data_IF_750109957672
#
_entry.id   IF_750109957672
#
_cell.length_a   1.000
_cell.length_b   1.000
_cell.length_c   1.000
_cell.angle_alpha   90.00
_cell.angle_beta   90.00
_cell.angle_gamma   90.00
#
_symmetry.space_group_name_H-M   'P 1'
#
loop_
_entity.id
_entity.type
_entity.pdbx_description
1 polymer ?
#
# COMPACT_ATOMS: atom_id res chain seq x y z
N UNK A 1 -1.66 9.70 -9.90
CA UNK A 1 -1.77 10.08 -10.98
C UNK A 1 -2.91 11.16 -11.74
N UNK A 2 -4.18 10.62 -11.65
CA UNK A 2 -5.75 11.02 -11.77
C UNK A 2 -5.67 12.45 -11.33
N UNK A 3 -5.77 12.00 -9.82
CA UNK A 3 -6.08 13.82 -8.99
C UNK A 3 -4.47 14.37 -9.30
N UNK A 4 -3.20 14.08 -9.36
CA UNK A 4 -2.50 14.99 -10.62
C UNK A 4 -2.61 15.75 -11.39
N UNK A 5 -3.39 15.17 -12.04
CA UNK A 5 -3.72 15.76 -13.27
C UNK A 5 -2.78 15.52 -14.63
N UNK A 6 -2.69 14.14 -14.24
CA UNK A 6 -1.59 13.43 -15.92
C UNK A 6 -2.26 13.21 -16.88
N UNK A 7 -3.74 12.81 -16.33
CA UNK A 7 -4.51 12.81 -17.20
C UNK A 7 -5.95 13.10 -16.84
N UNK A 8 -7.02 13.77 -17.91
CA UNK A 8 -8.68 13.63 -17.18
C UNK A 8 -9.29 12.77 -17.16
N UNK A 9 -9.90 11.76 -18.36
CA UNK A 9 -10.18 10.54 -17.93
C UNK A 9 -10.05 9.69 -17.32
N UNK A 10 -10.66 9.51 -16.03
CA UNK A 10 -10.28 8.51 -14.93
C UNK A 10 -10.50 6.81 -15.28
N UNK A 11 -11.41 7.07 -16.47
CA UNK A 11 -11.44 5.70 -17.32
C UNK A 11 -10.39 4.75 -17.59
N UNK A 12 -9.23 5.73 -17.86
CA UNK A 12 -7.73 5.17 -18.27
C UNK A 12 -7.21 4.61 -17.21
N UNK A 13 -7.59 4.56 -15.76
CA UNK A 13 -7.52 3.64 -14.64
C UNK A 13 -8.15 1.89 -15.06
N UNK A 14 -9.39 2.02 -15.36
CA UNK A 14 -9.65 0.79 -15.86
C UNK A 14 -9.05 -0.31 -17.05
N UNK A 15 -8.40 -1.05 -16.83
CA UNK A 15 -7.30 -1.58 -17.50
C UNK A 15 -7.66 -2.93 -18.21
N UNK A 16 -9.11 -3.30 -17.94
CA UNK A 16 -10.12 -4.10 -18.77
C UNK A 16 -11.68 -3.76 -18.56
N UNK A 17 -12.51 -3.64 -19.10
CA UNK A 17 -14.03 -3.19 -19.03
C UNK A 17 -14.62 -4.22 -18.75
N UNK A 18 -15.76 -4.08 -18.12
CA UNK A 18 -16.84 -4.91 -18.14
C UNK A 18 -17.33 -6.15 -19.26
N UNK A 19 -17.08 -5.39 -20.20
CA UNK A 19 -16.93 -5.72 -22.06
C UNK A 19 -16.49 -6.48 -22.14
N UNK A 20 -15.30 -6.34 -21.82
CA UNK A 20 -13.83 -7.28 -22.12
C UNK A 20 -13.98 -8.71 -20.98
N UNK A 21 -14.38 -8.41 -20.00
CA UNK A 21 -14.65 -9.63 -19.47
C UNK A 21 -16.03 -10.64 -19.87
N UNK A 22 -17.16 -9.86 -20.27
CA UNK A 22 -18.40 -10.93 -20.86
C UNK A 22 -17.52 -11.44 -22.51
N UNK A 23 -16.95 -10.75 -23.30
CA UNK A 23 -16.23 -11.30 -24.43
C UNK A 23 -15.31 -12.47 -23.96
N UNK A 24 -15.43 -12.89 -23.01
CA UNK A 24 -14.24 -13.90 -22.10
C UNK A 24 -15.20 -14.90 -21.49
N UNK A 25 -16.36 -14.72 -21.88
CA UNK A 25 -17.52 -15.55 -20.68
C UNK A 25 -17.47 -15.58 -18.75
N UNK A 26 -17.08 -14.20 -18.96
CA UNK A 26 -16.94 -13.81 -17.05
C UNK A 26 -18.02 -12.44 -17.00
N UNK A 27 -18.82 -12.94 -16.27
CA UNK A 27 -20.05 -12.32 -15.97
C UNK A 27 -19.82 -11.37 -14.91
N UNK A 28 -19.49 -10.30 -14.36
CA UNK A 28 -19.90 -9.01 -13.65
C UNK A 28 -20.98 -8.90 -13.39
N UNK A 29 -21.29 -8.63 -12.05
CA UNK A 29 -22.27 -8.55 -11.17
C UNK A 29 -22.28 -7.41 -10.60
N UNK A 30 -22.48 -6.10 -11.00
CA UNK A 30 -21.83 -4.89 -10.69
C UNK A 30 -23.03 -4.56 -9.67
N UNK A 31 -22.92 -3.50 -8.53
CA UNK A 31 -23.79 -2.90 -7.69
C UNK A 31 -24.19 -4.27 -6.19
N UNK A 32 -23.76 -5.42 -6.59
CA UNK A 32 -24.02 -6.28 -5.81
C UNK A 32 -23.05 -6.88 -4.82
N UNK A 33 -23.98 -7.15 -3.62
CA UNK A 33 -22.94 -7.13 -2.63
C UNK A 33 -23.26 -8.46 -2.00
N UNK A 34 -21.88 -8.99 -1.47
CA UNK A 34 -22.09 -10.51 -1.64
C UNK A 34 -22.03 -10.28 0.55
N UNK A 35 -23.17 -10.74 1.01
CA UNK A 35 -24.16 -10.66 2.44
C UNK A 35 -23.50 -11.93 3.65
N UNK A 36 -23.43 -12.89 3.00
CA UNK A 36 -23.19 -14.32 3.18
C UNK A 36 -23.04 -15.50 2.44
N UNK A 37 -21.53 -16.15 3.31
CA UNK A 37 -21.31 -17.20 2.09
C UNK A 37 -21.90 -18.06 3.07
N UNK A 38 -22.47 -19.41 2.90
CA UNK A 38 -23.29 -20.74 3.12
C UNK A 38 -22.25 -21.90 2.57
N UNK A 39 -21.36 -22.26 3.47
CA UNK A 39 -20.34 -23.59 2.76
C UNK A 39 -21.57 -24.20 2.94
N UNK A 40 -21.83 -25.13 3.77
CA UNK A 40 -22.37 -26.23 3.97
C UNK A 40 -23.91 -26.41 2.60
N UNK A 41 -24.66 -25.71 1.97
CA UNK A 41 -25.22 -25.18 0.77
C UNK A 41 -24.31 -24.83 -0.28
N UNK A 42 -23.09 -24.58 -0.33
CA UNK A 42 -22.38 -23.86 -1.45
C UNK A 42 -23.17 -22.64 -1.98
N UNK A 43 -23.85 -21.71 -0.84
CA UNK A 43 -24.41 -20.43 -1.81
C UNK A 43 -23.63 -19.39 -0.95
N UNK A 44 -23.59 -18.25 -1.35
CA UNK A 44 -23.48 -16.76 -0.89
C UNK A 44 -25.08 -16.53 -1.42
N UNK A 45 -25.26 -15.58 -0.02
CA UNK A 45 -26.67 -14.70 -0.19
C UNK A 45 -26.05 -13.29 -0.46
N UNK A 46 -26.68 -13.11 -1.91
CA UNK A 46 -26.06 -11.67 -2.49
C UNK A 46 -27.60 -10.90 -2.44
N UNK A 47 -27.18 -9.46 -1.93
CA UNK A 47 -27.88 -8.05 -2.07
C UNK A 47 -27.73 -7.58 -3.38
N UNK A 48 -28.93 -7.27 -4.22
CA UNK A 48 -28.56 -6.03 -5.14
C UNK A 48 -29.35 -5.10 -4.35
N UNK A 49 -27.74 -3.61 -4.63
CA UNK A 49 -27.89 -2.92 -3.73
C UNK A 49 -28.88 -1.59 -4.86
N UNK A 50 -29.37 -2.04 -5.92
CA UNK A 50 -30.23 -0.90 -7.00
C UNK A 50 -31.59 -1.21 -6.64
N UNK A 51 -31.73 -2.68 -6.80
CA UNK A 51 -33.49 -3.25 -6.47
C UNK A 51 -33.80 -3.24 -4.60
N UNK A 52 -32.42 -3.45 -3.68
CA UNK A 52 -32.39 -3.63 -2.34
C UNK A 52 -33.48 -5.46 -2.14
N UNK A 53 -33.49 -6.44 -3.44
CA UNK A 53 -33.39 -7.28 -3.51
C UNK A 53 -32.72 -8.80 -2.38
N UNK A 54 -32.32 -9.66 -1.88
CA UNK A 54 -31.43 -10.36 -1.89
C UNK A 54 -32.04 -11.90 -2.81
N UNK A 55 -30.82 -12.70 -3.12
CA UNK A 55 -30.68 -13.77 -3.91
C UNK A 55 -29.93 -14.40 -3.26
N UNK A 56 -30.28 -16.16 -3.63
CA UNK A 56 -28.66 -16.84 -3.24
C UNK A 56 -27.88 -17.53 -4.45
N UNK A 57 -26.58 -17.30 -4.49
CA UNK A 57 -26.23 -17.53 -5.54
C UNK A 57 -25.19 -18.72 -5.25
N UNK A 58 -25.16 -20.21 -6.28
CA UNK A 58 -24.61 -21.82 -5.98
C UNK A 58 -23.05 -20.94 -6.40
N UNK A 59 -22.46 -22.04 -6.13
CA UNK A 59 -20.56 -22.12 -6.74
C UNK A 59 -19.99 -23.78 -6.38
N UNK A 60 -19.32 -24.02 -7.53
CA UNK A 60 -18.97 -25.02 -7.10
C UNK A 60 -17.19 -24.83 -6.64
N UNK A 61 -16.58 -23.77 -6.60
CA UNK A 61 -15.50 -22.80 -6.34
C UNK A 61 -15.88 -21.68 -5.58
N UNK A 62 -15.46 -21.32 -4.89
CA UNK A 62 -15.47 -19.34 -4.25
C UNK A 62 -14.22 -18.84 -3.82
N UNK A 63 -13.78 -17.36 -5.16
CA UNK A 63 -12.71 -17.16 -4.86
C UNK A 63 -13.22 -15.47 -3.50
N UNK A 64 -12.76 -15.81 -2.15
CA UNK A 64 -12.75 -14.59 -1.60
C UNK A 64 -11.94 -13.62 -1.84
N UNK A 65 -12.19 -12.00 -2.15
CA UNK A 65 -11.30 -11.30 -3.15
C UNK A 65 -11.66 -9.53 -2.49
N UNK A 66 -12.04 -9.70 -1.20
CA UNK A 66 -13.15 -8.60 -0.76
C UNK A 66 -12.05 -7.44 0.03
N UNK A 67 -10.37 -7.64 -0.70
CA UNK A 67 -9.64 -6.10 0.34
C UNK A 67 -10.02 -6.10 1.16
N UNK A 68 -9.23 -4.67 1.09
CA UNK A 68 -9.18 -3.90 2.80
C UNK A 68 -9.83 -3.01 2.72
N UNK A 69 -9.76 -1.89 3.77
CA UNK A 69 -10.74 -0.62 3.88
C UNK A 69 -10.13 0.35 4.77
N UNK A 70 -9.70 1.42 3.94
CA UNK A 70 -9.13 2.31 5.20
C UNK A 70 -9.35 2.36 6.37
N UNK A 71 -8.46 2.93 7.34
CA UNK A 71 -8.77 3.18 8.90
C UNK A 71 -9.21 4.45 8.82
N UNK A 72 -10.20 4.89 9.93
CA UNK A 72 -10.51 6.25 10.04
C UNK A 72 -10.82 6.26 11.79
N UNK A 73 -9.39 7.26 12.18
CA UNK A 73 -8.99 7.36 13.74
C UNK A 73 -10.58 7.91 13.86
N UNK A 74 -10.39 7.82 15.45
CA UNK A 74 -11.38 8.69 16.91
C UNK A 74 -10.93 9.87 16.84
N UNK A 75 -11.46 11.04 16.12
CA UNK A 75 -11.36 12.11 15.94
C UNK A 75 -12.51 12.46 15.94
N UNK A 76 -12.45 13.85 16.71
CA UNK A 76 -13.92 14.90 16.76
C UNK A 76 -14.48 15.48 15.48
N UNK A 77 -15.48 15.88 15.25
CA UNK A 77 -15.94 15.68 13.81
C UNK A 77 -15.46 15.25 12.79
N UNK A 78 -14.80 13.83 12.40
CA UNK A 78 -14.22 13.27 11.38
C UNK A 78 -15.51 13.03 10.45
N UNK A 79 -16.61 13.35 10.48
CA UNK A 79 -17.93 13.30 9.78
C UNK A 79 -18.40 14.25 8.93
N UNK A 80 -17.39 15.29 9.80
CA UNK A 80 -18.21 16.53 8.32
C UNK A 80 -17.80 16.70 6.74
N UNK A 81 -18.84 17.12 5.57
CA UNK A 81 -18.29 17.35 4.75
C UNK A 81 -16.82 17.43 4.01
N UNK A 82 -16.14 17.16 3.21
CA UNK A 82 -14.76 17.50 2.45
C UNK A 82 -13.83 16.55 3.77
N UNK A 83 -14.00 16.08 3.80
CA UNK A 83 -13.06 15.07 4.74
C UNK A 83 -13.19 13.11 4.18
N UNK A 84 -11.95 12.71 3.32
CA UNK A 84 -11.41 12.09 2.51
C UNK A 84 -11.49 10.70 3.05
N UNK A 85 -11.35 9.29 2.34
CA UNK A 85 -10.20 8.25 2.10
C UNK A 85 -10.14 8.46 1.43
N UNK A 86 -8.85 7.63 0.82
CA UNK A 86 -8.35 7.06 -0.75
C UNK A 86 -8.80 5.41 -1.12
N UNK A 87 -9.92 4.61 -1.58
CA UNK A 87 -9.44 3.56 -1.91
C UNK A 87 -10.30 2.82 -2.91
N UNK A 88 -11.10 3.83 -3.54
CA UNK A 88 -12.20 3.31 -4.52
C UNK A 88 -11.48 4.50 -5.49
N UNK A 89 -11.91 4.45 -7.14
CA UNK A 89 -12.02 5.40 -7.85
C UNK A 89 -12.87 6.34 -7.83
N UNK A 90 -14.24 6.57 -7.21
CA UNK A 90 -15.04 7.39 -6.69
C UNK A 90 -14.42 8.15 -5.84
N UNK A 91 -13.71 7.76 -4.87
CA UNK A 91 -12.94 8.87 -4.24
C UNK A 91 -11.78 9.56 -4.54
N UNK A 92 -11.10 9.16 -5.83
CA UNK A 92 -10.06 9.86 -6.28
C UNK A 92 -11.02 10.70 -7.35
N UNK A 93 -12.25 10.30 -7.59
CA UNK A 93 -12.93 11.33 -8.58
C UNK A 93 -13.37 12.79 -7.60
N UNK A 94 -14.06 12.32 -6.65
CA UNK A 94 -14.23 13.19 -5.32
C UNK A 94 -13.02 14.35 -5.24
N UNK A 95 -12.35 13.60 -4.93
CA UNK A 95 -10.71 14.32 -4.07
C UNK A 95 -9.89 15.31 -5.15
N UNK A 96 -10.38 14.96 -6.63
CA UNK A 96 -9.86 15.38 -7.85
C UNK A 96 -10.84 17.17 -7.93
N UNK A 97 -12.36 17.04 -7.62
CA UNK A 97 -12.79 17.80 -8.46
C UNK A 97 -12.90 18.80 -6.98
N UNK A 98 -12.44 18.26 -5.30
CA UNK A 98 -12.48 19.40 -4.30
C UNK A 98 -10.73 19.64 -4.60
N UNK A 99 -10.16 19.42 -5.14
CA UNK A 99 -8.72 19.61 -5.55
C UNK A 99 -8.81 21.06 -5.87
N UNK A 100 -9.30 21.25 -7.43
CA UNK A 100 -9.69 21.96 -8.29
C UNK A 100 -10.31 22.92 -7.95
N UNK A 101 -10.91 23.36 -6.82
CA UNK A 101 -11.57 24.27 -6.14
C UNK A 101 -11.15 24.34 -5.17
N UNK A 102 -9.96 24.45 -4.79
CA UNK A 102 -9.54 24.67 -3.42
C UNK A 102 -8.14 25.10 -2.93
N UNK A 103 -7.41 25.45 -1.93
CA UNK A 103 -6.05 26.02 -1.77
C UNK A 103 -5.09 25.88 -1.10
N UNK A 104 -5.74 25.00 0.22
CA UNK A 104 -5.04 24.33 1.27
C UNK A 104 -6.27 22.74 1.35
N UNK A 105 -5.18 21.61 1.54
CA UNK A 105 -5.32 20.88 1.57
C UNK A 105 -4.47 20.27 2.98
N UNK A 106 -5.06 19.04 4.27
CA UNK A 106 -4.55 18.20 4.84
C UNK A 106 -4.57 16.93 4.84
N UNK A 107 -3.40 15.99 4.69
CA UNK A 107 -3.25 14.72 4.62
C UNK A 107 -3.07 14.30 6.25
N UNK A 108 -3.71 13.04 6.50
CA UNK A 108 -3.20 12.79 7.46
C UNK A 108 -3.10 11.14 7.55
N UNK A 109 -1.48 11.09 8.16
CA UNK A 109 -0.72 10.38 7.54
C UNK A 109 0.74 10.23 6.42
N UNK A 110 1.88 9.72 6.91
CA UNK A 110 2.81 9.89 6.09
C UNK A 110 3.33 8.99 5.37
N UNK A 111 2.67 7.32 5.18
CA UNK A 111 2.95 6.54 4.54
C UNK A 111 2.34 6.50 2.96
N UNK A 112 2.63 5.89 2.27
CA UNK A 112 2.73 5.39 0.42
C UNK A 112 1.73 6.72 0.21
N UNK A 113 0.52 6.30 0.25
CA UNK A 113 -0.87 6.71 0.00
C UNK A 113 -0.12 8.27 -0.01
N UNK A 114 -0.10 9.25 1.43
CA UNK A 114 -0.24 10.37 1.84
C UNK A 114 1.26 11.32 1.31
N UNK A 115 2.19 10.17 1.00
CA UNK A 115 3.52 11.12 0.44
C UNK A 115 3.10 11.04 -1.43
N UNK A 116 2.43 10.19 -1.90
CA UNK A 116 2.08 10.33 -3.40
C UNK A 116 0.68 11.81 -3.68
N UNK A 117 0.04 11.37 -2.48
CA UNK A 117 -0.72 12.57 -2.44
C UNK A 117 -0.25 14.24 -2.05
N UNK A 118 1.12 14.03 -1.36
CA UNK A 118 1.37 15.80 -0.84
C UNK A 118 1.70 15.96 -2.73
N UNK A 119 2.51 14.64 -3.30
CA UNK A 119 2.76 15.30 -4.13
C UNK A 119 1.62 15.99 -5.35
N UNK A 120 0.97 15.05 -5.63
CA UNK A 120 -0.46 15.22 -6.49
C UNK A 120 -1.03 16.88 -6.12
N UNK A 121 -1.13 17.30 -4.59
CA UNK A 121 -1.63 18.74 -4.16
C UNK A 121 -0.39 19.42 -4.54
N UNK A 122 0.95 19.04 -4.25
CA UNK A 122 1.47 20.26 -4.35
C UNK A 122 1.91 20.60 -6.24
N UNK A 123 1.24 19.46 -7.19
CA UNK A 123 1.82 19.76 -8.50
C UNK A 123 0.63 20.25 -8.99
N UNK A 124 -1.06 20.98 -8.27
CA UNK A 124 -1.83 21.18 -8.46
C UNK A 124 -1.98 22.49 -7.99
N UNK A 125 -1.16 22.66 -7.26
CA UNK A 125 -0.86 24.07 -6.86
C UNK A 125 -1.15 24.69 -5.31
N UNK A 126 -1.65 23.52 -4.68
CA UNK A 126 -1.89 23.82 -3.29
C UNK A 126 -1.20 23.51 -2.32
N UNK A 127 -1.54 24.79 -1.40
CA UNK A 127 -0.68 24.51 -0.25
C UNK A 127 -1.07 23.60 1.12
N UNK A 128 0.03 22.67 1.80
CA UNK A 128 -0.57 21.15 1.88
C UNK A 128 0.22 20.81 3.17
N UNK A 129 -0.67 20.52 4.51
CA UNK A 129 0.12 20.15 5.88
C UNK A 129 0.04 18.75 5.63
N UNK A 130 0.86 17.49 6.11
CA UNK A 130 0.80 16.39 6.42
C UNK A 130 1.34 16.45 7.42
N UNK A 131 0.15 15.53 8.13
CA UNK A 131 0.48 14.75 10.14
C UNK A 131 0.84 13.74 10.12
N UNK A 132 1.83 13.53 10.32
CA UNK A 132 1.84 12.00 10.83
C UNK A 132 2.36 11.78 12.33
N UNK A 133 1.62 10.91 12.65
CA UNK A 133 1.20 10.29 14.23
C UNK A 133 2.93 10.09 14.80
N UNK A 134 3.05 9.16 13.90
CA UNK A 134 4.53 8.84 14.23
C UNK A 134 5.52 9.30 14.35
N UNK A 135 6.93 9.18 15.14
CA UNK A 135 7.78 10.05 14.71
C UNK A 135 8.85 9.87 13.44
N UNK A 136 8.24 9.17 12.70
CA UNK A 136 8.96 9.74 11.15
C UNK A 136 7.49 9.16 9.95
N UNK A 137 8.04 9.86 8.57
CA UNK A 137 7.16 9.50 7.39
C UNK A 137 7.90 8.12 7.24
N UNK A 138 7.04 7.00 6.44
CA UNK A 138 7.63 6.13 5.48
C UNK A 138 8.05 5.29 6.63
N UNK A 139 7.49 4.88 7.37
CA UNK A 139 7.46 3.72 9.01
C UNK A 139 8.44 2.38 8.88
N UNK A 140 7.83 2.44 7.18
CA UNK A 140 8.23 0.55 6.90
C UNK A 140 10.00 0.79 6.24
N UNK A 141 10.82 2.40 6.18
CA UNK A 141 11.78 2.45 6.42
C UNK A 141 12.77 2.52 7.67
N UNK A 142 13.78 2.41 7.63
CA UNK A 142 14.51 2.84 9.33
C UNK A 142 14.80 3.89 9.08
N UNK A 143 15.29 4.47 10.50
CA UNK A 143 14.96 6.18 10.61
C UNK A 143 15.78 6.72 9.92
N UNK A 144 16.78 6.60 10.17
CA UNK A 144 18.18 6.90 9.00
C UNK A 144 17.63 7.10 7.53
N UNK A 145 17.26 6.51 7.05
CA UNK A 145 16.93 6.22 5.63
C UNK A 145 15.35 7.68 5.18
N UNK A 146 14.06 7.38 6.39
CA UNK A 146 13.20 8.14 7.04
C UNK A 146 13.28 9.71 7.05
N UNK A 147 14.80 9.81 8.00
CA UNK A 147 15.03 10.86 8.13
C UNK A 147 15.56 12.06 6.62
N UNK A 148 15.86 10.55 5.94
CA UNK A 148 16.84 11.47 4.46
C UNK A 148 15.63 11.85 3.79
N UNK A 149 14.82 10.63 3.58
CA UNK A 149 13.43 10.96 3.04
C UNK A 149 12.91 12.87 3.52
N UNK A 150 12.97 12.65 4.53
CA UNK A 150 12.83 13.67 5.15
C UNK A 150 13.03 15.61 4.67
N UNK A 151 14.46 15.07 5.09
CA UNK A 151 15.45 16.29 4.51
C UNK A 151 15.29 16.56 3.11
N UNK A 152 15.51 15.15 2.07
CA UNK A 152 15.27 15.67 1.07
C UNK A 152 14.17 16.41 0.16
N UNK A 153 13.12 15.81 1.07
CA UNK A 153 11.62 16.42 0.68
C UNK A 153 12.03 17.94 1.20
N UNK A 154 11.90 17.97 1.99
CA UNK A 154 12.20 19.56 2.79
C UNK A 154 13.37 20.26 1.90
N UNK A 155 14.39 20.08 1.45
CA UNK A 155 15.23 20.36 0.88
C UNK A 155 14.80 20.90 -1.29
N UNK A 156 13.70 20.10 -1.52
CA UNK A 156 13.06 21.09 -2.58
C UNK A 156 11.99 21.58 -2.59
N UNK A 157 10.88 21.52 -1.05
CA UNK A 157 9.99 22.62 -1.08
C UNK A 157 10.37 23.85 -1.35
N UNK A 158 9.76 24.59 -1.94
CA UNK A 158 9.54 25.89 -2.01
C UNK A 158 8.04 26.51 -1.47
N UNK A 159 8.26 25.93 -0.36
CA UNK A 159 7.16 26.80 0.83
C UNK A 159 5.69 26.29 0.08
N UNK A 160 5.24 25.45 -0.27
CA UNK A 160 4.16 24.75 -0.64
C UNK A 160 3.82 23.31 0.43
N UNK A 161 4.30 23.04 1.26
CA UNK A 161 4.50 22.07 2.23
C UNK A 161 4.98 22.01 3.68
N UNK A 162 4.04 21.69 4.54
CA UNK A 162 4.63 21.38 5.80
C UNK A 162 4.49 19.94 6.09
N UNK A 163 5.33 19.26 6.74
CA UNK A 163 5.26 18.20 7.34
C UNK A 163 5.95 17.78 8.76
N UNK A 164 4.59 17.49 9.65
CA UNK A 164 4.71 17.21 11.02
C UNK A 164 4.73 15.72 11.36
N UNK A 165 5.48 15.56 11.56
CA UNK A 165 5.80 14.19 12.54
C UNK A 165 5.79 14.35 14.34
N UNK A 166 5.17 12.67 14.71
CA UNK A 166 5.04 12.93 16.34
C UNK A 166 3.36 13.89 16.78
N UNK A 167 2.40 13.96 15.94
CA UNK A 167 1.74 15.08 16.12
C UNK A 167 0.65 14.20 15.69
N UNK A 168 -0.43 14.29 16.45
CA UNK A 168 -1.75 14.15 16.34
C UNK A 168 -3.13 14.62 16.23
N UNK A 169 -3.82 14.30 15.38
CA UNK A 169 -5.01 15.15 14.46
C UNK A 169 -6.07 14.67 16.00
N UNK A 170 -6.83 15.74 16.52
CA UNK A 170 -8.04 15.31 17.56
C UNK A 170 -9.22 16.02 17.29
N UNK A 171 -9.37 17.26 16.66
CA UNK A 171 -10.59 17.66 16.16
C UNK A 171 -10.41 18.31 14.49
N UNK A 172 -11.48 18.17 14.03
CA UNK A 172 -11.75 18.91 13.05
C UNK A 172 -13.08 19.82 13.27
N UNK A 173 -12.53 21.17 12.54
CA UNK A 173 -13.87 22.31 12.98
C UNK A 173 -13.90 22.52 11.93
N UNK A 174 -15.32 22.85 11.89
CA UNK A 174 -15.73 23.19 10.57
C UNK A 174 -17.24 23.59 10.84
N UNK A 175 -18.44 23.51 9.50
CA UNK A 175 -19.83 23.68 9.86
C UNK A 175 -20.63 22.55 8.56
N UNK A 176 -21.50 23.10 8.54
CA UNK A 176 -22.58 21.79 7.61
C UNK A 176 -21.86 21.98 5.67
N UNK A 177 -21.00 23.04 5.47
CA UNK A 177 -20.15 23.00 4.12
C UNK A 177 -19.21 22.11 4.47
N UNK A 178 -18.90 22.25 5.07
CA UNK A 178 -17.23 21.46 5.55
C UNK A 178 -16.07 21.64 6.56
N UNK A 179 -15.39 20.87 6.37
CA UNK A 179 -13.99 21.14 7.60
C UNK A 179 -13.74 22.31 6.69
N UNK A 180 -13.06 23.42 7.89
CA UNK A 180 -12.35 24.82 7.81
C UNK A 180 -10.63 24.85 8.44
N UNK A 181 -10.60 23.86 9.33
CA UNK A 181 -9.41 23.78 10.25
C UNK A 181 -9.35 22.58 10.70
N UNK A 182 -7.75 21.99 11.02
CA UNK A 182 -7.48 20.98 11.52
C UNK A 182 -6.96 21.37 12.82
N UNK A 183 -7.41 20.54 14.05
CA UNK A 183 -6.35 20.92 15.21
C UNK A 183 -5.77 19.90 15.97
N UNK A 184 -4.88 19.56 16.08
CA UNK A 184 -3.63 18.42 16.69
C UNK A 184 -3.90 18.67 17.73
N UNK A 185 -2.80 17.20 18.73
CA UNK A 185 -3.02 17.21 20.57
C UNK A 185 -1.89 18.22 21.20
N UNK A 186 -1.24 19.21 19.78
CA UNK A 186 -0.38 20.05 20.45
C UNK A 186 -0.77 21.25 21.08
N UNK A 187 -1.51 21.76 19.82
CA UNK A 187 -2.71 22.44 20.35
C UNK A 187 -2.69 23.65 18.52
N UNK A 188 -1.74 23.12 17.61
CA UNK A 188 -1.74 23.72 16.48
C UNK A 188 -2.66 23.72 15.76
N UNK A 189 -2.92 24.32 15.16
CA UNK A 189 -4.66 24.80 14.42
C UNK A 189 -3.95 24.90 12.94
N UNK A 190 -4.31 24.63 11.83
CA UNK A 190 -4.45 24.58 10.10
C UNK A 190 -5.00 24.92 9.67
N UNK A 191 -5.69 25.98 8.93
CA UNK A 191 -7.05 25.85 7.71
C UNK A 191 -6.77 25.35 6.69
N UNK A 192 -7.67 24.48 6.20
CA UNK A 192 -8.13 23.73 5.11
C UNK A 192 -9.27 23.80 4.58
N UNK A 193 -9.34 23.35 3.22
CA UNK A 193 -10.17 23.69 2.52
C UNK A 193 -11.00 21.66 2.25
N UNK A 194 -10.02 21.10 2.77
CA UNK A 194 -10.15 19.64 2.86
C UNK A 194 -9.06 18.78 3.55
N UNK A 195 -9.66 17.54 3.93
CA UNK A 195 -9.10 16.90 4.35
C UNK A 195 -8.62 15.37 3.29
N UNK A 196 -7.71 14.50 3.57
CA UNK A 196 -7.61 13.14 3.05
C UNK A 196 -6.76 12.14 4.53
N UNK A 197 -7.48 11.35 5.05
CA UNK A 197 -7.31 10.45 5.69
C UNK A 197 -6.29 9.21 4.88
N UNK A 198 -5.13 9.16 5.13
CA UNK A 198 -4.02 7.92 5.09
C UNK A 198 -3.87 7.37 5.94
N UNK A 199 -4.44 7.20 7.26
CA UNK A 199 -4.00 6.07 8.53
C UNK A 199 -3.76 4.72 8.40
N UNK A 200 -3.49 4.39 7.44
CA UNK A 200 -3.55 2.65 7.24
C UNK A 200 -4.48 2.47 6.54
N UNK A 201 -3.97 0.86 6.60
CA UNK A 201 -5.86 0.24 6.14
C UNK A 201 -5.73 -1.15 6.90
N UNK A 202 -7.29 -2.06 6.81
CA UNK A 202 -7.09 -2.81 7.92
C UNK A 202 -8.16 -3.80 6.68
N UNK A 203 -7.97 -5.20 6.53
CA UNK A 203 -8.56 -6.20 5.83
C UNK A 203 -10.09 -6.24 6.03
N UNK A 204 -10.40 -6.50 5.10
CA UNK A 204 -11.92 -6.81 5.15
C UNK A 204 -12.50 -8.68 5.30
N UNK A 205 -12.76 -8.73 6.39
CA UNK A 205 -12.63 -10.30 7.18
C UNK A 205 -13.89 -10.79 7.60
N UNK A 206 -14.31 -9.95 7.52
CA UNK A 206 -16.60 -10.41 8.07
C UNK A 206 -16.75 -11.44 7.25
N UNK A 207 -16.95 -11.50 6.22
CA UNK A 207 -18.19 -12.18 5.66
C UNK A 207 -17.26 -13.75 5.82
N UNK A 208 -15.98 -13.55 5.49
CA UNK A 208 -15.23 -15.17 5.82
C UNK A 208 -15.06 -15.49 7.36
N UNK A 209 -15.18 -14.42 8.26
CA UNK A 209 -15.35 -15.19 9.88
C UNK A 209 -16.52 -15.40 9.86
N UNK A 210 -17.79 -15.15 9.39
CA UNK A 210 -18.94 -15.45 9.62
C UNK A 210 -18.96 -16.57 9.17
N UNK A 211 -18.69 -17.03 8.21
CA UNK A 211 -18.57 -18.45 7.31
C UNK A 211 -17.97 -19.15 8.25
N UNK A 212 -17.08 -19.02 8.79
CA UNK A 212 -16.02 -20.13 9.84
C UNK A 212 -14.52 -20.41 9.14
N UNK A 213 -14.60 -19.29 8.45
CA UNK A 213 -13.05 -19.38 7.58
C UNK A 213 -11.86 -18.85 8.68
N UNK A 214 -11.13 -19.05 8.90
CA UNK A 214 -9.92 -18.76 9.58
C UNK A 214 -9.02 -17.93 9.71
N UNK A 215 -8.70 -17.01 10.42
CA UNK A 215 -7.69 -16.20 10.37
C UNK A 215 -6.76 -16.36 10.86
N UNK A 216 -5.79 -15.90 10.34
CA UNK A 216 -3.87 -15.85 10.45
C UNK A 216 -3.85 -14.53 11.68
N UNK A 217 -2.60 -15.14 11.99
CA UNK A 217 -1.54 -13.97 13.39
C UNK A 217 -1.76 -12.72 12.97
N UNK A 218 -1.57 -12.32 11.54
CA UNK A 218 -2.37 -10.51 11.23
C UNK A 218 -3.90 -10.05 11.47
N UNK A 219 -4.53 -11.27 11.62
CA UNK A 219 -6.38 -10.86 11.36
C UNK A 219 -6.57 -10.88 10.57
N UNK A 220 -6.28 -11.38 9.03
CA UNK A 220 -6.11 -11.54 7.84
C UNK A 220 -7.01 -13.09 7.67
N UNK A 221 -7.30 -13.32 6.43
CA UNK A 221 -7.72 -14.72 6.29
C UNK A 221 -6.37 -15.52 5.97
N UNK A 222 -6.41 -16.70 6.90
CA UNK A 222 -5.80 -17.56 6.46
C UNK A 222 -5.69 -18.44 5.36
N UNK A 223 -4.92 -18.64 4.43
CA UNK A 223 -4.83 -19.15 3.45
C UNK A 223 -3.33 -19.58 3.32
N UNK A 224 -2.96 -21.22 2.74
CA UNK A 224 -1.93 -22.35 2.43
C UNK A 224 -1.08 -21.51 1.14
N UNK A 225 -0.40 -21.99 0.67
CA UNK A 225 0.51 -21.68 -0.49
C UNK A 225 -0.20 -21.74 -1.75
N UNK A 226 -1.47 -22.56 -2.02
CA UNK A 226 -2.42 -22.70 -3.25
C UNK A 226 -3.32 -21.75 -2.72
N UNK A 227 -3.35 -20.63 -2.00
CA UNK A 227 -4.42 -19.75 -1.26
C UNK A 227 -5.83 -20.42 -1.37
N UNK A 228 -5.54 -21.80 -0.42
CA UNK A 228 -7.20 -22.58 0.30
C UNK A 228 -7.29 -22.26 1.37
N UNK A 229 -8.44 -21.75 1.49
CA UNK A 229 -8.95 -21.40 3.00
C UNK A 229 -8.67 -23.06 3.69
N UNK A 230 -9.48 -23.10 5.22
CA UNK A 230 -9.59 -24.30 5.99
C UNK A 230 -10.65 -24.78 5.01
N UNK A 231 -11.73 -24.52 4.52
CA UNK A 231 -13.21 -24.96 3.92
C UNK A 231 -12.77 -25.03 2.63
N UNK A 232 -12.87 -26.81 2.49
CA UNK A 232 -12.66 -26.88 0.66
C UNK A 232 -14.10 -26.13 -0.01
N UNK A 233 -12.69 -25.85 -0.98
CA UNK A 233 -13.50 -25.60 -2.58
C UNK A 233 -13.43 -23.69 -2.11
N UNK A 234 -12.93 -23.30 -1.06
CA UNK A 234 -13.42 -22.17 -0.70
C UNK A 234 -11.40 -21.34 -0.55
N UNK A 235 -11.14 -20.30 -1.63
CA UNK A 235 -9.91 -19.74 -1.66
C UNK A 235 -9.87 -18.40 -1.19
N UNK A 236 -9.08 -17.59 -0.90
CA UNK A 236 -9.06 -15.93 -0.70
C UNK A 236 -7.78 -15.59 -1.17
N UNK A 237 -7.63 -14.65 -1.93
CA UNK A 237 -6.34 -13.78 -2.49
C UNK A 237 -6.67 -12.40 -2.25
N UNK A 238 -5.37 -11.57 -2.01
CA UNK A 238 -5.08 -10.54 -2.30
C UNK A 238 -5.48 -9.44 -0.48
N UNK A 239 -5.82 -8.00 -0.69
CA UNK A 239 -5.17 -7.20 0.41
C UNK A 239 -6.39 -8.14 1.86
N UNK A 240 -7.08 -8.76 1.84
CA UNK A 240 -7.86 -9.52 2.88
C UNK A 240 -7.12 -10.79 3.40
N UNK A 241 -5.97 -11.15 2.37
CA UNK A 241 -5.45 -12.61 3.12
C UNK A 241 -3.98 -12.28 3.77
N UNK A 242 -3.45 -13.39 4.87
CA UNK A 242 -1.90 -12.79 5.16
C UNK A 242 -0.94 -13.89 4.60
N UNK A 243 0.03 -13.28 4.12
CA UNK A 243 0.58 -13.52 3.62
C UNK A 243 2.10 -14.08 4.14
N UNK A 244 3.40 -14.46 3.80
CA UNK A 244 4.31 -15.03 3.84
C UNK A 244 5.19 -14.49 3.49
N UNK A 245 6.03 -14.12 4.92
CA UNK A 245 7.56 -13.00 4.02
C UNK A 245 8.35 -14.11 3.94
N UNK A 246 9.49 -14.03 2.48
CA UNK A 246 9.68 -15.00 2.37
C UNK A 246 11.66 -14.96 3.03
N UNK A 247 11.55 -13.59 3.65
CA UNK A 247 13.43 -13.37 4.07
C UNK A 247 13.44 -14.49 5.24
N UNK A 248 12.36 -13.97 6.35
CA UNK A 248 11.73 -14.94 7.53
C UNK A 248 11.09 -16.01 7.85
N UNK A 249 10.05 -16.09 6.81
CA UNK A 249 9.16 -17.43 7.06
C UNK A 249 7.69 -16.84 7.94
N UNK A 250 8.15 -15.91 8.30
CA UNK A 250 7.39 -15.18 9.08
C UNK A 250 5.68 -14.75 8.74
N UNK A 251 4.80 -14.74 9.04
CA UNK A 251 4.08 -13.84 8.71
C UNK A 251 3.19 -12.42 8.76
N UNK A 252 2.75 -12.22 7.73
CA UNK A 252 2.71 -10.48 7.11
C UNK A 252 1.43 -10.18 6.57
N UNK A 253 0.87 -9.33 6.69
CA UNK A 253 -0.27 -8.92 6.22
C UNK A 253 0.53 -7.33 5.18
N UNK A 254 0.06 -7.43 4.35
CA UNK A 254 0.88 -6.54 3.17
C UNK A 254 0.37 -6.28 2.44
N UNK A 255 -0.72 -5.53 1.83
CA UNK A 255 -2.17 -5.13 1.18
C UNK A 255 -1.27 -4.43 -0.16
N UNK A 256 -0.99 -5.04 -1.00
CA UNK A 256 0.09 -4.96 -2.22
C UNK A 256 -0.24 -4.75 -3.53
N UNK A 257 -1.10 -4.00 -4.56
CA UNK A 257 -1.39 -4.68 -5.78
C UNK A 257 -0.50 -5.62 -6.51
N UNK A 258 0.43 -6.05 -6.94
CA UNK A 258 1.54 -6.59 -7.33
C UNK A 258 1.13 -8.05 -6.60
N UNK A 259 0.87 -8.12 -5.38
CA UNK A 259 0.81 -9.11 -4.66
C UNK A 259 -0.30 -10.01 -4.87
N UNK A 260 -1.04 -9.01 -4.65
CA UNK A 260 -2.65 -9.34 -5.12
C UNK A 260 -3.13 -10.15 -6.82
N UNK A 261 -2.20 -9.52 -7.39
CA UNK A 261 -2.43 -10.26 -8.74
C UNK A 261 -1.71 -11.30 -8.83
N UNK A 262 -0.66 -11.48 -8.30
CA UNK A 262 -0.25 -13.10 -8.51
C UNK A 262 -0.83 -14.10 -7.34
N UNK A 263 -1.24 -13.72 -6.21
CA UNK A 263 -2.13 -14.39 -5.59
C UNK A 263 -3.71 -15.09 -6.28
N UNK A 264 -4.17 -13.73 -6.38
CA UNK A 264 -5.57 -13.68 -7.43
C UNK A 264 -5.48 -15.36 -8.56
N UNK A 265 -3.83 -14.72 -9.28
CA UNK A 265 -3.55 -16.07 -10.12
C UNK A 265 -3.72 -17.52 -9.93
N UNK A 266 -3.23 -17.66 -8.79
CA UNK A 266 -2.75 -19.10 -8.31
C UNK A 266 -4.30 -19.34 -7.69
N UNK A 267 -4.86 -18.82 -6.95
CA UNK A 267 -6.31 -18.82 -6.63
C UNK A 267 -7.07 -19.25 -7.64
N UNK A 268 -7.17 -19.11 -9.01
CA UNK A 268 -7.99 -19.23 -9.85
C UNK A 268 -7.34 -19.98 -10.78
N UNK A 269 -6.23 -20.71 -11.25
CA UNK A 269 -5.57 -21.83 -11.74
C UNK A 269 -5.89 -22.85 -10.54
N UNK A 270 -5.98 -22.90 -9.42
CA UNK A 270 -6.15 -23.69 -8.37
C UNK A 270 -7.92 -24.24 -8.50
N UNK A 271 -8.72 -23.22 -8.25
CA UNK A 271 -10.11 -23.27 -8.24
C UNK A 271 -10.60 -23.80 -9.81
N UNK A 272 -9.91 -23.94 -10.44
CA UNK A 272 -10.22 -24.81 -12.16
C UNK A 272 -9.36 -25.88 -11.98
N UNK A 273 -8.60 -26.69 -10.50
CA UNK A 273 -8.00 -27.94 -10.67
C UNK A 273 -6.56 -28.33 -11.05
N UNK A 274 -5.70 -26.84 -11.38
CA UNK A 274 -4.61 -26.77 -11.39
C UNK A 274 -3.18 -26.80 -10.32
N UNK A 275 -2.28 -26.97 -10.20
CA UNK A 275 -1.38 -26.98 -8.89
C UNK A 275 -0.29 -26.05 -8.65
N UNK A 276 -0.69 -24.45 -8.87
CA UNK A 276 -0.18 -23.61 -8.61
C UNK A 276 0.13 -23.17 -7.42
N UNK A 277 1.77 -22.38 -6.88
CA UNK A 277 1.93 -22.02 -6.00
C UNK A 277 2.76 -20.44 -5.55
N UNK A 278 1.99 -19.77 -4.74
CA UNK A 278 2.16 -18.81 -4.12
C UNK A 278 3.07 -18.67 -3.27
N UNK A 279 4.74 -18.71 -3.56
CA UNK A 279 5.82 -18.58 -2.24
C UNK A 279 6.09 -17.91 -1.29
N UNK A 280 4.91 -16.59 -1.68
CA UNK A 280 5.38 -15.58 -0.26
C UNK A 280 5.33 -13.89 -0.97
N UNK A 281 5.61 -13.02 0.00
CA UNK A 281 6.03 -11.94 -0.58
C UNK A 281 7.78 -11.56 0.10
N UNK A 282 8.49 -10.43 -0.53
CA UNK A 282 9.08 -9.83 0.07
C UNK A 282 9.13 -8.73 0.54
N UNK A 283 8.29 -8.54 0.56
CA UNK A 283 7.82 -6.77 1.25
C UNK A 283 8.42 -5.17 -0.09
N UNK A 284 8.43 -5.93 -1.23
CA UNK A 284 9.27 -5.05 -2.07
C UNK A 284 8.38 -3.84 -2.90
N UNK A 285 8.76 -2.57 -2.63
CA UNK A 285 7.53 -1.78 -2.73
C UNK A 285 8.99 -0.34 -3.55
N UNK A 286 8.05 0.57 -4.07
CA UNK A 286 8.52 1.91 -4.78
C UNK A 286 7.14 2.96 -4.48
N UNK A 287 7.93 4.11 -4.22
CA UNK A 287 6.61 5.62 -4.68
C UNK A 287 7.94 6.37 -4.75
N UNK A 288 7.14 7.57 -5.52
CA UNK A 288 7.67 8.52 -5.65
C UNK A 288 7.16 9.82 -5.24
N UNK A 289 7.72 10.78 -4.99
CA UNK A 289 7.61 12.36 -4.20
C UNK A 289 8.28 13.59 -5.05
N UNK A 290 7.56 13.69 -5.43
CA UNK A 290 8.20 15.24 -7.05
C UNK A 290 9.49 14.50 -7.53
N UNK A 291 10.16 14.71 -7.58
CA UNK A 291 11.43 14.16 -7.95
C UNK A 291 12.48 12.97 -7.11
N UNK A 292 11.78 12.73 -5.81
CA UNK A 292 12.54 11.35 -4.93
C UNK A 292 11.60 10.18 -4.94
N UNK A 293 12.83 9.18 -5.62
CA UNK A 293 12.36 7.91 -5.49
C UNK A 293 12.42 7.40 -4.65
N UNK A 294 11.87 6.55 -3.86
CA UNK A 294 11.71 5.46 -2.62
C UNK A 294 11.54 4.38 -2.90
N UNK A 295 12.18 3.32 -2.51
CA UNK A 295 12.20 2.19 -2.81
C UNK A 295 12.93 1.43 -1.49
N UNK A 296 11.87 -0.21 -1.44
CA UNK A 296 12.82 -1.12 -0.43
C UNK A 296 12.21 -2.36 -1.26
N UNK A 297 12.98 -3.38 -0.10
CA UNK A 297 12.89 -4.82 -0.05
C UNK A 297 13.25 -5.78 1.11
N UNK A 298 12.66 -6.59 1.57
CA UNK A 298 13.12 -7.50 2.56
C UNK A 298 12.91 -6.67 3.57
N UNK A 299 13.51 -6.75 4.98
CA UNK A 299 13.32 -6.66 6.32
C UNK A 299 14.12 -5.31 6.45
N UNK A 300 13.56 -4.56 7.45
CA UNK A 300 13.72 -3.08 7.90
C UNK A 300 14.67 -3.84 9.17
N UNK A 301 16.17 -2.69 9.50
CA UNK A 301 16.74 -3.18 10.29
C UNK A 301 16.24 -3.20 11.75
N UNK A 302 15.51 -2.74 12.02
CA UNK A 302 14.64 -2.95 12.82
C UNK A 302 14.21 -3.81 13.56
N UNK A 303 13.09 -4.71 12.13
CA UNK A 303 12.26 -5.71 12.47
C UNK A 303 13.19 -6.49 12.27
N UNK A 304 14.40 -7.21 11.43
CA UNK A 304 15.40 -8.24 11.50
C UNK A 304 15.62 -8.22 12.89
N UNK A 305 16.18 -7.44 13.95
CA UNK A 305 16.19 -7.09 15.21
C UNK A 305 15.34 -8.13 15.86
N UNK A 306 13.99 -8.08 15.51
CA UNK A 306 13.05 -8.46 16.49
C UNK A 306 12.55 -10.03 15.95
N UNK A 307 13.29 -10.27 14.83
CA UNK A 307 12.89 -11.92 14.13
C UNK A 307 13.95 -12.06 14.72
N UNK A 308 14.75 -11.99 15.71
CA UNK A 308 16.28 -12.72 16.31
C UNK A 308 17.31 -12.56 15.28
N UNK A 309 17.16 -11.92 14.16
CA UNK A 309 18.71 -11.78 13.49
C UNK A 309 19.76 -11.02 14.03
N UNK A 310 20.90 -10.95 13.91
CA UNK A 310 21.89 -10.11 14.04
C UNK A 310 21.96 -9.18 12.96
N UNK A 311 21.43 -8.49 12.22
CA UNK A 311 21.81 -7.35 11.41
C UNK A 311 22.80 -6.63 11.64
N UNK A 312 23.55 -6.68 10.27
CA UNK A 312 24.95 -5.59 9.65
C UNK A 312 24.19 -4.71 9.23
N UNK A 313 24.47 -3.53 8.61
CA UNK A 313 24.19 -2.64 7.64
C UNK A 313 25.08 -1.68 7.09
N UNK A 314 25.17 -1.33 5.75
CA UNK A 314 25.85 -0.27 5.40
C UNK A 314 24.90 0.47 4.78
N UNK A 315 25.18 1.99 4.93
CA UNK A 315 24.46 3.11 4.05
C UNK A 315 25.36 3.52 3.25
N UNK A 316 25.42 3.52 1.55
CA UNK A 316 26.33 4.41 0.75
C UNK A 316 25.76 5.30 -0.33
N UNK A 317 26.00 6.61 -0.26
CA UNK A 317 25.68 7.68 -1.55
C UNK A 317 26.49 7.86 -2.64
N UNK A 318 25.70 7.69 -3.64
CA UNK A 318 26.58 7.52 -5.31
C UNK A 318 26.05 7.45 -5.91
N UNK A 319 26.29 8.15 -7.28
CA UNK A 319 25.77 8.64 -8.63
C UNK A 319 24.84 7.36 -8.93
N UNK A 320 23.92 7.71 -9.22
CA UNK A 320 22.66 6.84 -10.19
C UNK A 320 23.91 6.10 -11.39
N UNK A 321 24.46 6.90 -12.12
CA UNK A 321 25.12 6.40 -13.24
C UNK A 321 26.80 7.28 -12.96
N UNK A 322 27.79 6.71 -14.14
CA UNK A 322 28.60 7.41 -14.19
C UNK A 322 29.00 9.17 -14.86
N UNK A 323 30.10 9.82 -13.42
CA UNK A 323 29.56 11.55 -13.62
C UNK A 323 29.51 12.24 -14.62
N UNK A 324 30.58 11.56 -15.75
CA UNK A 324 30.72 12.52 -16.92
C UNK A 324 29.22 11.98 -17.54
N UNK A 325 27.71 12.05 -17.60
CA UNK A 325 26.75 11.31 -18.34
C UNK A 325 25.59 12.46 -17.65
N UNK A 326 24.63 12.81 -18.36
CA UNK A 326 24.17 13.95 -18.14
C UNK A 326 22.86 13.64 -17.33
N UNK A 327 22.22 14.66 -16.42
CA UNK A 327 21.62 14.28 -15.03
C UNK A 327 21.33 13.17 -14.23
N UNK A 328 22.78 13.41 -13.93
CA UNK A 328 23.68 12.56 -12.57
C UNK A 328 22.76 12.75 -11.33
N UNK A 329 22.39 11.98 -10.74
CA UNK A 329 21.54 12.27 -9.74
C UNK A 329 22.14 11.26 -8.30
N UNK A 330 22.21 11.49 -7.24
CA UNK A 330 22.60 10.77 -6.14
C UNK A 330 21.76 9.79 -5.87
N UNK A 331 22.03 8.77 -5.45
CA UNK A 331 21.22 7.66 -5.07
C UNK A 331 21.94 7.47 -3.46
N UNK A 332 20.99 7.07 -2.07
CA UNK A 332 21.77 6.84 -1.08
C UNK A 332 21.05 4.99 -1.16
N UNK A 333 21.85 4.26 -1.07
CA UNK A 333 21.57 2.53 -0.81
C UNK A 333 21.71 2.59 0.60
N UNK A 334 20.92 1.78 1.24
CA UNK A 334 21.57 0.83 2.71
C UNK A 334 21.35 -0.48 2.20
N UNK A 335 21.96 -1.36 2.87
CA UNK A 335 21.75 -2.62 2.76
C UNK A 335 21.81 -3.63 4.09
N UNK A 336 21.17 -4.42 3.56
CA UNK A 336 21.07 -5.18 5.33
C UNK A 336 21.47 -6.51 5.35
N UNK A 337 21.75 -7.18 5.78
CA UNK A 337 22.55 -8.77 6.01
C UNK A 337 22.65 -8.91 7.20
N UNK A 338 22.47 -10.21 7.53
CA UNK A 338 22.83 -11.29 8.92
C UNK A 338 24.52 -11.43 9.14
N UNK A 339 24.76 -10.64 10.18
CA UNK A 339 26.51 -11.05 10.63
C UNK A 339 26.95 -12.29 10.70
N UNK A 340 25.71 -13.90 11.26
CA UNK A 340 25.86 -14.97 11.35
C UNK A 340 26.67 -15.15 9.98
N UNK A 341 25.04 -15.16 9.49
CA UNK A 341 25.03 -16.28 7.82
C UNK A 341 25.64 -15.86 6.81
N UNK A 342 25.52 -14.20 7.01
CA UNK A 342 26.42 -13.35 5.44
C UNK A 342 24.48 -13.05 4.95
N UNK A 343 23.92 -14.08 5.13
CA UNK A 343 22.75 -13.86 3.97
C UNK A 343 21.92 -12.11 3.74
N UNK A 344 21.69 -12.05 2.94
CA UNK A 344 20.92 -10.82 2.74
C UNK A 344 19.59 -10.34 3.28
N UNK A 345 19.11 -9.58 4.49
CA UNK A 345 17.86 -9.28 4.53
C UNK A 345 17.14 -8.39 4.18
N UNK A 346 17.33 -7.51 3.85
CA UNK A 346 16.68 -6.34 3.39
C UNK A 346 17.76 -4.86 2.75
N UNK A 347 16.91 -4.10 1.99
CA UNK A 347 17.78 -3.25 1.60
C UNK A 347 16.39 -1.47 0.93
N UNK A 348 17.15 -0.93 1.21
CA UNK A 348 16.61 0.29 1.29
C UNK A 348 17.63 1.38 0.18
N UNK A 349 16.33 1.96 -0.54
CA UNK A 349 16.97 3.01 -1.75
C UNK A 349 16.03 4.33 -1.62
N UNK A 350 16.97 5.41 -1.24
CA UNK A 350 16.47 6.90 -1.53
C UNK A 350 17.37 8.11 -2.62
N UNK A 351 16.84 8.66 -3.63
CA UNK A 351 17.15 9.32 -4.48
C UNK A 351 16.68 10.20 -5.76
N UNK A 352 17.06 11.23 -6.38
CA UNK A 352 16.65 11.55 -7.23
C UNK A 352 16.29 10.44 -9.10
N UNK A 353 17.52 10.15 -8.84
CA UNK A 353 17.73 8.80 -9.61
C UNK A 353 16.72 7.40 -9.83
N UNK A 354 17.51 6.47 -10.20
CA UNK A 354 17.12 4.91 -10.57
C UNK A 354 16.82 4.00 -9.59
N UNK A 355 16.21 4.75 -8.03
CA UNK A 355 17.22 3.88 -6.68
C UNK A 355 15.73 2.47 -6.92
N UNK A 356 14.45 2.28 -7.43
CA UNK A 356 14.19 1.22 -7.67
C UNK A 356 14.55 -0.34 -8.18
N UNK A 357 15.49 0.15 -9.63
CA UNK A 357 16.10 -0.64 -9.90
C UNK A 357 17.32 -1.27 -9.45
N UNK A 358 17.93 -0.66 -8.41
CA UNK A 358 18.85 -1.28 -7.49
C UNK A 358 18.16 -1.90 -6.37
N UNK A 359 17.46 -1.54 -5.88
CA UNK A 359 16.13 -2.68 -5.41
C UNK A 359 15.83 -4.42 -6.25
N UNK A 360 15.38 -3.62 -7.12
CA UNK A 360 14.98 -4.89 -8.02
C UNK A 360 16.18 -5.76 -8.11
N UNK A 361 17.18 -5.96 -7.93
CA UNK A 361 18.53 -6.44 -8.30
C UNK A 361 18.49 -7.04 -6.88
N UNK A 362 18.35 -6.47 -6.13
CA UNK A 362 18.52 -6.95 -4.14
C UNK A 362 17.14 -7.66 -3.77
N UNK A 363 15.96 -7.44 -4.79
CA UNK A 363 14.74 -8.09 -4.57
C UNK A 363 15.15 -9.75 -5.37
N UNK A 364 15.93 -9.57 -6.46
CA UNK A 364 16.15 -11.03 -6.84
C UNK A 364 17.01 -11.84 -6.09
N UNK A 365 18.51 -11.09 -5.30
CA UNK A 365 19.14 -11.93 -4.79
C UNK A 365 18.62 -12.51 -3.20
N UNK A 366 17.81 -11.64 -2.83
CA UNK A 366 16.30 -11.77 -1.60
C UNK A 366 16.13 -13.45 -1.65
N UNK A 367 14.84 -13.30 -2.51
CA UNK A 367 14.51 -14.40 -3.06
C UNK A 367 15.38 -15.44 -3.40
N UNK A 368 16.11 -15.55 -4.32
CA UNK A 368 17.35 -16.41 -3.98
C UNK A 368 18.16 -17.08 -2.78
N UNK A 369 18.10 -16.30 -1.82
CA UNK A 369 18.44 -15.83 -0.36
C UNK A 369 20.35 -15.99 -0.20
N UNK A 370 20.79 -15.61 -1.12
CA UNK A 370 21.66 -15.12 -1.45
C UNK A 370 22.55 -14.46 -0.30
N UNK A 371 23.77 -14.47 -0.06
CA UNK A 371 24.79 -13.87 0.92
C UNK A 371 25.13 -12.67 0.16
N UNK A 372 25.82 -11.46 1.04
CA UNK A 372 26.65 -10.49 0.54
C UNK A 372 27.99 -10.83 -0.19
N UNK A 373 28.46 -11.55 0.12
CA UNK A 373 29.50 -12.66 -0.80
C UNK A 373 29.15 -13.21 -2.44
N UNK A 374 28.05 -14.12 -2.24
CA UNK A 374 27.33 -13.91 -3.18
C UNK A 374 26.90 -13.13 -4.29
N UNK A 375 26.42 -12.17 -3.74
CA UNK A 375 26.05 -11.19 -4.34
C UNK A 375 26.74 -10.51 -4.86
N UNK A 376 27.90 -9.80 -4.40
CA UNK A 376 29.22 -9.21 -4.85
C UNK A 376 30.06 -9.80 -5.95
N UNK A 377 29.74 -11.21 -6.16
CA UNK A 377 30.58 -12.17 -7.51
C UNK A 377 29.16 -11.75 -8.61
N UNK A 378 28.14 -11.02 -8.38
CA UNK A 378 26.97 -11.11 -9.85
C UNK A 378 27.57 -10.01 -10.40
N UNK A 379 27.64 -10.40 -11.97
CA UNK A 379 28.05 -9.64 -13.25
C UNK A 379 26.58 -8.75 -13.25
N UNK A 380 26.21 -7.88 -12.74
CA UNK A 380 25.72 -6.74 -12.74
C UNK A 380 25.63 -5.74 -13.60
N UNK A 381 24.78 -5.24 -14.42
CA UNK A 381 24.77 -4.12 -15.76
C UNK A 381 25.74 -2.74 -14.94
N UNK A 382 26.38 -2.19 -15.85
CA UNK A 382 27.04 -1.30 -15.26
C UNK A 382 26.58 0.15 -15.78
#
# INVERSE_FOLDING_TARGET
YYIEGNFEDYKLLLVVSPEDFEKKNVHIHLRNRAVKIIPESKQVLIQDLTTQRAFLAEYDKLIIAVGARPVIPKIKNVNLPNIFTLRKIEDGIAIKEKTLKSRHATIIGGGYVGIELLEAFVKQGLNVVLIEYAPQIMTTFDEEMSTLILEQLNSINNGRFEILTSEIVTEFSGDINGVKAVRTGSGKEFDTDFVVICAGATPNIEIAKDAGIELGVTGAIKVNEKMETNIKDIYACGDCVEEHLVVSGTKIWLPLGSNANKEGRTAAINACGGDDKFYGVLGSSVTRCLNLTMSMTGLPEKKAQTLGYKPVSVTVTKNDKVGYMPNVNNITLKLIADYETGKLLGAQAVGAGDADKRINSLAAALLAGMTVDEFYKNDLTY
#
